data_IF_941725829430
#
_entry.id   IF_941725829430
#
_cell.length_a   1.000
_cell.length_b   1.000
_cell.length_c   1.000
_cell.angle_alpha   90.00
_cell.angle_beta   90.00
_cell.angle_gamma   90.00
#
_symmetry.space_group_name_H-M   'P 1'
#
loop_
_entity.id
_entity.type
_entity.pdbx_description
1 polymer ?
#
# COMPACT_ATOMS: atom_id res chain seq x y z
N UNK A 1 17.26 53.28 -51.16
CA UNK A 1 17.34 53.63 -49.54
C UNK A 1 17.21 52.73 -49.40
N UNK A 2 17.23 52.29 -47.56
CA UNK A 2 16.90 51.61 -47.32
C UNK A 2 15.72 50.75 -46.57
N UNK A 3 14.63 50.29 -46.43
CA UNK A 3 13.70 49.65 -45.56
C UNK A 3 14.08 48.62 -44.69
N UNK A 4 14.02 49.29 -43.49
CA UNK A 4 13.92 48.70 -41.89
C UNK A 4 13.06 47.46 -41.60
N UNK A 5 13.60 46.94 -40.92
CA UNK A 5 13.26 45.42 -40.29
C UNK A 5 11.91 45.95 -39.23
N UNK A 6 11.00 45.29 -39.78
CA UNK A 6 9.33 45.80 -39.49
C UNK A 6 9.37 44.77 -39.15
N UNK A 7 8.87 44.49 -37.32
CA UNK A 7 7.73 44.39 -36.16
C UNK A 7 6.61 43.31 -36.73
N UNK A 8 6.97 41.99 -36.99
CA UNK A 8 5.57 41.09 -36.77
C UNK A 8 5.50 40.28 -35.50
N UNK A 9 5.15 41.01 -34.50
CA UNK A 9 4.98 40.49 -33.28
C UNK A 9 3.67 40.46 -32.79
N UNK A 10 2.56 40.92 -33.79
CA UNK A 10 0.99 40.91 -33.52
C UNK A 10 0.17 39.85 -33.36
N UNK A 11 0.74 38.82 -34.44
CA UNK A 11 -0.28 37.94 -34.74
C UNK A 11 -0.32 36.36 -33.82
N UNK A 12 0.16 36.52 -32.75
CA UNK A 12 0.27 35.17 -31.54
C UNK A 12 -1.36 34.85 -31.13
N UNK A 13 -2.21 36.16 -30.84
CA UNK A 13 -2.80 36.53 -29.81
C UNK A 13 -4.38 36.28 -30.09
N UNK A 14 -4.82 35.46 -30.93
CA UNK A 14 -6.42 35.20 -32.07
C UNK A 14 -6.54 34.13 -31.89
N UNK A 15 -6.35 33.09 -30.83
CA UNK A 15 -7.66 31.89 -30.68
C UNK A 15 -8.51 32.00 -29.45
N UNK A 16 -9.71 31.74 -29.84
CA UNK A 16 -10.98 31.96 -28.79
C UNK A 16 -10.75 30.82 -27.40
N UNK A 17 -10.10 29.87 -28.14
CA UNK A 17 -9.58 28.77 -27.12
C UNK A 17 -8.97 29.21 -26.23
N UNK A 18 -8.23 30.17 -25.99
CA UNK A 18 -7.46 30.52 -25.07
C UNK A 18 -8.03 31.33 -24.15
N UNK A 19 -8.71 32.59 -24.42
CA UNK A 19 -9.51 33.47 -23.98
C UNK A 19 -10.58 32.90 -22.76
N UNK A 20 -11.16 31.43 -23.12
CA UNK A 20 -11.71 30.30 -22.42
C UNK A 20 -11.29 29.87 -21.12
N UNK A 21 -10.02 29.37 -21.32
CA UNK A 21 -8.81 28.50 -20.89
C UNK A 21 -8.13 29.16 -19.74
N UNK A 22 -7.97 30.68 -19.82
CA UNK A 22 -7.83 31.15 -18.69
C UNK A 22 -7.95 31.81 -17.61
N UNK A 23 -9.54 31.45 -17.48
CA UNK A 23 -10.30 32.00 -16.31
C UNK A 23 -10.90 30.44 -15.85
N UNK A 24 -10.44 29.51 -16.21
CA UNK A 24 -10.69 28.32 -15.98
C UNK A 24 -9.69 27.80 -15.62
N UNK A 25 -8.23 28.24 -15.71
CA UNK A 25 -7.09 27.50 -15.27
C UNK A 25 -6.80 28.94 -13.93
N UNK A 26 -7.49 30.00 -13.59
CA UNK A 26 -7.70 30.68 -12.40
C UNK A 26 -7.91 30.02 -11.63
N UNK A 27 -9.29 29.03 -11.97
CA UNK A 27 -10.19 28.74 -10.56
C UNK A 27 -9.86 27.67 -10.57
N UNK A 28 -9.04 26.62 -11.62
CA UNK A 28 -9.25 25.53 -10.73
C UNK A 28 -7.73 24.89 -10.21
N UNK A 29 -6.66 26.21 -10.60
CA UNK A 29 -5.50 25.88 -9.69
C UNK A 29 -5.52 26.48 -8.22
N UNK A 30 -6.46 27.12 -7.92
CA UNK A 30 -7.03 27.06 -6.16
C UNK A 30 -7.74 26.10 -5.77
N UNK A 31 -8.49 25.79 -6.65
CA UNK A 31 -9.35 24.56 -6.06
C UNK A 31 -8.51 23.46 -5.72
N UNK A 32 -7.72 22.87 -7.08
CA UNK A 32 -6.79 21.89 -6.89
C UNK A 32 -5.88 21.80 -5.81
N UNK A 33 -5.04 23.28 -5.16
CA UNK A 33 -4.34 23.32 -4.33
C UNK A 33 -5.54 23.47 -3.06
N UNK A 34 -6.55 23.68 -3.16
CA UNK A 34 -7.26 23.56 -1.63
C UNK A 34 -7.90 21.91 -1.60
N UNK A 35 -8.38 21.14 -2.71
CA UNK A 35 -8.67 19.85 -2.32
C UNK A 35 -7.30 18.61 -2.43
N UNK A 36 -6.19 19.21 -2.89
CA UNK A 36 -5.39 17.95 -2.87
C UNK A 36 -4.97 17.99 -1.22
N UNK A 37 -4.98 18.51 -0.27
CA UNK A 37 -4.29 18.41 0.92
C UNK A 37 -5.75 16.98 1.47
N UNK A 38 -6.72 17.95 1.25
CA UNK A 38 -8.26 16.99 1.28
C UNK A 38 -7.87 15.65 1.17
N UNK A 39 -7.54 15.14 -0.07
CA UNK A 39 -7.70 14.17 -0.77
C UNK A 39 -6.59 13.03 -0.39
N UNK A 40 -5.11 13.83 -0.17
CA UNK A 40 -3.74 13.17 0.73
C UNK A 40 -4.43 12.52 1.76
N UNK A 41 -5.15 13.65 2.72
CA UNK A 41 -5.45 13.19 3.87
C UNK A 41 -6.53 12.20 3.87
N UNK A 42 -7.41 12.02 3.16
CA UNK A 42 -8.23 11.19 3.04
C UNK A 42 -7.71 9.48 2.20
N UNK A 43 -6.94 9.56 1.57
CA UNK A 43 -6.16 8.57 1.15
C UNK A 43 -4.98 8.07 2.26
N UNK A 44 -4.87 8.91 3.11
CA UNK A 44 -3.70 8.43 4.26
C UNK A 44 -4.92 7.89 5.34
N UNK A 45 -5.93 8.39 5.57
CA UNK A 45 -6.98 7.93 6.71
C UNK A 45 -7.64 6.57 6.72
N UNK A 46 -7.73 6.54 5.24
CA UNK A 46 -8.27 4.79 5.46
C UNK A 46 -7.09 4.09 4.49
N UNK A 47 -5.83 3.80 5.48
CA UNK A 47 -5.03 2.56 5.02
C UNK A 47 -5.32 1.75 5.89
N UNK A 48 -4.95 0.63 6.36
CA UNK A 48 -4.82 -0.66 6.42
C UNK A 48 -3.05 -0.59 7.16
N UNK A 49 -3.76 -1.00 8.60
CA UNK A 49 -2.23 -1.32 9.32
C UNK A 49 -2.22 -2.85 9.59
N UNK A 50 -0.74 -3.31 9.60
CA UNK A 50 -0.53 -4.63 9.60
C UNK A 50 0.16 -4.85 10.43
N UNK A 51 -0.03 -5.54 11.42
CA UNK A 51 0.81 -5.95 12.85
C UNK A 51 0.75 -7.59 12.53
N UNK A 52 2.37 -8.03 12.51
CA UNK A 52 3.05 -8.85 12.90
C UNK A 52 2.98 -9.19 14.77
N UNK A 53 2.67 -10.17 14.73
CA UNK A 53 2.56 -10.71 16.10
C UNK A 53 3.64 -12.16 16.38
N UNK A 54 4.21 -12.09 17.53
CA UNK A 54 4.57 -13.54 17.82
C UNK A 54 4.16 -14.63 17.78
N UNK A 55 2.34 -14.54 17.67
CA UNK A 55 1.45 -15.45 17.69
C UNK A 55 0.34 -15.53 16.47
N UNK A 56 -0.15 -14.04 15.75
CA UNK A 56 -0.70 -13.75 14.77
C UNK A 56 -0.35 -13.04 13.74
N UNK A 57 -1.03 -13.02 12.63
CA UNK A 57 -0.78 -11.85 11.60
C UNK A 57 -1.88 -11.28 11.68
N UNK A 58 -2.14 -10.09 12.16
CA UNK A 58 -3.28 -8.88 12.48
C UNK A 58 -3.72 -8.40 11.07
N UNK A 59 -4.73 -7.75 10.89
CA UNK A 59 -5.09 -6.23 9.71
C UNK A 59 -5.70 -5.98 10.86
N UNK A 60 -5.48 -4.84 10.76
CA UNK A 60 -5.93 -3.30 11.54
C UNK A 60 -6.49 -2.11 10.75
N UNK A 61 -7.99 -1.73 10.89
CA UNK A 61 -8.35 -0.41 9.79
C UNK A 61 -7.55 0.73 10.50
N UNK A 62 -6.76 1.78 9.83
CA UNK A 62 -6.39 3.19 10.47
C UNK A 62 -7.64 3.40 11.13
N UNK A 63 -8.65 3.64 10.34
CA UNK A 63 -9.67 4.49 11.16
C UNK A 63 -10.70 3.69 11.99
N UNK A 64 -9.94 4.04 13.03
CA UNK A 64 -11.41 4.16 13.98
C UNK A 64 -10.74 2.67 14.93
N UNK A 65 -9.52 2.23 14.21
CA UNK A 65 -8.95 1.00 15.32
C UNK A 65 -9.63 -0.24 15.34
N UNK A 66 -10.16 -0.17 14.37
CA UNK A 66 -11.12 -2.44 14.20
C UNK A 66 -10.20 -3.04 13.80
N UNK A 67 -10.25 -4.30 14.56
CA UNK A 67 -9.56 -5.54 13.62
C UNK A 67 -10.71 -6.12 12.68
N UNK A 68 -9.73 -5.83 11.33
CA UNK A 68 -10.67 -6.56 10.18
C UNK A 68 -10.25 -7.61 9.86
N UNK A 69 -9.56 -8.53 10.69
CA UNK A 69 -9.26 -10.07 10.11
C UNK A 69 -7.46 -10.28 11.28
N UNK A 70 -7.92 -11.42 11.42
CA UNK A 70 -6.20 -12.19 12.61
C UNK A 70 -6.16 -13.59 12.09
N UNK A 71 -5.19 -14.01 11.93
CA UNK A 71 -4.57 -15.14 11.21
C UNK A 71 -3.33 -16.19 12.69
N UNK A 72 -3.28 -17.05 13.34
CA UNK A 72 -2.62 -17.79 13.57
C UNK A 72 -1.56 -17.76 12.95
N UNK A 73 -0.26 -17.78 13.57
CA UNK A 73 0.64 -18.21 12.21
C UNK A 73 1.06 -19.84 12.59
N UNK A 74 0.45 -20.95 13.32
CA UNK A 74 0.38 -21.93 13.09
C UNK A 74 -0.57 -22.22 12.16
N UNK A 75 -1.47 -21.44 11.90
CA UNK A 75 -2.00 -21.80 10.26
C UNK A 75 -1.48 -21.15 9.10
N UNK A 76 -0.87 -20.67 9.06
CA UNK A 76 -0.22 -20.00 7.49
C UNK A 76 0.53 -21.01 6.90
N UNK A 77 -0.04 -21.94 6.08
CA UNK A 77 0.76 -22.29 4.96
C UNK A 77 1.99 -22.35 4.32
N UNK A 78 1.93 -20.50 3.72
CA UNK A 78 2.38 -20.08 2.98
C UNK A 78 2.04 -18.87 2.74
N UNK A 79 2.79 -18.32 1.98
CA UNK A 79 2.55 -16.54 1.36
C UNK A 79 2.74 -16.34 -0.03
N UNK A 80 1.72 -15.98 -0.67
CA UNK A 80 2.00 -15.54 -2.08
C UNK A 80 1.92 -14.35 -2.15
N UNK A 81 2.85 -13.63 -3.37
CA UNK A 81 3.28 -12.26 -3.40
C UNK A 81 2.18 -12.28 -4.70
N UNK A 82 1.23 -11.39 -4.58
CA UNK A 82 0.41 -10.97 -6.17
C UNK A 82 0.70 -9.31 -6.52
N UNK A 83 1.40 -8.80 -7.30
CA UNK A 83 1.78 -7.33 -7.76
C UNK A 83 0.79 -7.54 -8.98
N UNK A 84 -0.26 -6.15 -8.23
CA UNK A 84 -1.45 -5.71 -9.66
C UNK A 84 -0.76 -4.86 -10.43
N UNK A 85 -1.27 -4.04 -11.64
CA UNK A 85 -0.62 -3.18 -12.42
C UNK A 85 -0.84 -1.66 -11.93
N UNK A 86 0.14 -1.12 -11.87
CA UNK A 86 0.11 0.04 -11.11
C UNK A 86 1.13 -0.08 -9.84
N UNK A 87 0.92 -1.36 -9.26
CA UNK A 87 1.50 -1.44 -7.87
C UNK A 87 3.44 -1.18 -8.00
N UNK A 88 3.85 -1.85 -9.02
CA UNK A 88 5.16 -1.47 -9.47
C UNK A 88 5.87 -0.25 -9.39
N UNK A 89 5.07 1.09 -9.44
CA UNK A 89 5.29 2.13 -9.07
C UNK A 89 5.55 2.81 -7.78
N UNK A 90 5.15 1.86 -6.60
CA UNK A 90 5.08 2.09 -5.33
C UNK A 90 6.00 1.28 -4.69
N UNK A 91 6.75 0.16 -5.62
CA UNK A 91 7.14 -0.92 -4.67
C UNK A 91 6.01 -1.80 -4.39
N UNK A 92 5.18 -1.76 -4.33
CA UNK A 92 3.97 -3.02 -3.30
C UNK A 92 3.68 -3.95 -4.12
N UNK A 93 3.09 -4.79 -3.06
CA UNK A 93 1.88 -5.98 -3.60
C UNK A 93 0.97 -6.26 -2.82
N UNK A 94 0.08 -7.06 -3.04
CA UNK A 94 -0.41 -7.88 -2.14
C UNK A 94 -0.19 -8.74 -1.73
N UNK A 95 -0.27 -9.57 -0.55
CA UNK A 95 0.14 -10.28 -0.21
C UNK A 95 -1.08 -11.76 0.50
N UNK A 96 -1.03 -12.54 0.14
CA UNK A 96 -2.06 -13.68 0.13
C UNK A 96 -1.91 -14.32 1.14
N UNK A 97 -2.07 -15.07 2.79
CA UNK A 97 -2.19 -15.69 3.66
C UNK A 97 -2.79 -16.86 3.15
N UNK A 98 -1.93 -17.90 2.80
CA UNK A 98 -2.59 -18.87 2.57
C UNK A 98 -2.30 -20.33 3.92
N UNK A 99 -3.38 -20.86 3.93
CA UNK A 99 -3.46 -22.15 5.35
C UNK A 99 -2.44 -22.71 4.73
N UNK A 100 -2.58 -24.23 5.45
CA UNK A 100 -1.92 -25.31 5.37
C UNK A 100 -2.69 -26.30 3.75
N UNK A 101 -3.75 -25.80 3.98
CA UNK A 101 -4.12 -26.13 2.32
C UNK A 101 -4.19 -25.35 1.48
N UNK A 102 -3.44 -23.97 1.15
CA UNK A 102 -3.62 -23.63 0.31
C UNK A 102 -4.78 -22.80 -0.54
N UNK A 103 -5.75 -22.44 0.46
CA UNK A 103 -6.56 -21.52 0.67
C UNK A 103 -6.43 -20.07 1.23
N UNK A 104 -6.54 -18.61 0.29
CA UNK A 104 -5.92 -17.95 0.91
C UNK A 104 -7.44 -16.95 2.14
N UNK A 105 -6.71 -17.03 2.67
CA UNK A 105 -7.20 -16.83 4.74
C UNK A 105 -7.31 -15.51 5.05
N UNK A 106 -6.05 -14.93 4.29
CA UNK A 106 -6.15 -13.56 4.49
C UNK A 106 -5.32 -12.70 3.81
N UNK A 107 -5.80 -11.40 3.16
CA UNK A 107 -5.35 -10.81 2.19
C UNK A 107 -4.64 -9.22 2.50
N UNK A 108 -3.28 -8.91 2.31
CA UNK A 108 -2.62 -8.14 2.69
C UNK A 108 -2.71 -7.20 1.69
N UNK A 109 -3.00 -6.13 1.44
CA UNK A 109 -3.47 -5.19 0.14
C UNK A 109 -2.39 -4.06 0.53
N UNK A 110 -1.79 -4.36 -0.68
CA UNK A 110 -0.47 -2.95 -0.97
C UNK A 110 0.64 -2.59 -0.22
N UNK A 111 1.11 -3.75 0.54
CA UNK A 111 2.35 -3.81 1.13
C UNK A 111 3.47 -3.31 0.49
N UNK A 112 4.36 -2.48 1.09
CA UNK A 112 5.49 -1.90 0.37
C UNK A 112 6.93 -3.20 0.67
N UNK A 113 7.51 -3.49 -0.21
CA UNK A 113 8.57 -4.63 0.04
C UNK A 113 7.93 -5.63 0.65
N UNK A 114 6.96 -6.36 -0.37
CA UNK A 114 6.11 -7.44 0.01
C UNK A 114 6.99 -8.65 0.28
N UNK A 115 8.18 -9.02 -0.94
CA UNK A 115 9.41 -9.94 -0.34
C UNK A 115 9.81 -9.91 0.99
N UNK A 116 10.15 -8.54 1.61
CA UNK A 116 10.91 -8.67 2.66
C UNK A 116 10.15 -8.77 3.70
N UNK A 117 8.55 -9.07 3.69
CA UNK A 117 7.46 -8.75 4.30
C UNK A 117 7.36 -10.29 4.55
N UNK A 118 6.82 -10.93 3.59
CA UNK A 118 7.08 -12.29 2.96
C UNK A 118 7.79 -13.37 3.84
N UNK A 119 9.41 -12.65 4.35
CA UNK A 119 10.54 -13.47 4.64
C UNK A 119 10.09 -13.55 6.13
N UNK A 120 10.16 -12.32 6.32
CA UNK A 120 9.44 -11.83 8.17
C UNK A 120 8.44 -12.74 8.61
N UNK A 121 7.53 -13.15 7.38
CA UNK A 121 6.31 -13.51 8.01
C UNK A 121 6.83 -15.20 8.19
N UNK A 122 7.29 -15.79 6.94
CA UNK A 122 7.68 -17.27 7.30
C UNK A 122 9.39 -17.46 8.15
N UNK A 123 10.08 -16.50 8.49
CA UNK A 123 10.74 -16.72 9.67
C UNK A 123 10.27 -16.72 10.80
N UNK A 124 8.90 -16.21 11.35
CA UNK A 124 8.21 -16.11 12.17
C UNK A 124 7.26 -17.03 12.95
N UNK A 125 7.16 -17.34 11.86
CA UNK A 125 6.01 -19.05 11.81
C UNK A 125 7.10 -19.84 11.90
N UNK A 126 8.07 -20.54 11.35
CA UNK A 126 9.34 -20.84 11.68
C UNK A 126 10.01 -21.03 13.34
N UNK A 127 10.10 -19.85 13.65
CA UNK A 127 10.49 -19.78 14.87
C UNK A 127 9.68 -19.99 15.83
N UNK A 128 8.63 -19.89 15.74
CA UNK A 128 7.81 -20.25 16.41
C UNK A 128 7.19 -21.89 16.64
N UNK A 129 6.98 -22.51 15.52
CA UNK A 129 7.01 -24.08 15.56
C UNK A 129 8.56 -24.69 16.53
N UNK A 130 9.87 -24.36 16.49
CA UNK A 130 10.58 -24.73 16.84
C UNK A 130 10.80 -24.44 18.57
N UNK A 131 9.97 -23.06 18.66
CA UNK A 131 9.66 -22.71 20.08
C UNK A 131 8.85 -23.93 20.55
N UNK A 132 7.86 -24.31 19.88
CA UNK A 132 6.22 -24.98 20.30
C UNK A 132 7.46 -26.55 20.39
N UNK A 133 7.76 -26.77 19.57
CA UNK A 133 8.88 -28.64 19.87
C UNK A 133 9.85 -28.07 20.99
N UNK A 134 10.81 -27.03 21.06
CA UNK A 134 11.84 -27.05 22.51
C UNK A 134 10.43 -27.15 23.67
N UNK A 135 9.25 -26.64 23.65
CA UNK A 135 8.50 -26.59 24.94
C UNK A 135 7.75 -27.82 24.65
N UNK A 136 7.29 -28.22 24.08
CA UNK A 136 6.96 -30.12 24.26
C UNK A 136 8.09 -31.06 24.94
N UNK A 137 9.07 -31.07 24.72
CA UNK A 137 10.49 -31.63 24.90
C UNK A 137 10.52 -31.16 26.35
N UNK A 138 10.44 -30.19 27.04
CA UNK A 138 10.60 -29.67 28.59
C UNK A 138 9.52 -30.31 29.25
N UNK A 139 7.90 -30.05 28.58
CA UNK A 139 7.06 -30.49 28.86
C UNK A 139 6.90 -31.83 29.54
N UNK A 140 7.37 -32.67 28.81
CA UNK A 140 7.28 -34.40 28.52
C UNK A 140 8.47 -34.59 29.52
N UNK A 141 9.60 -34.18 29.71
CA UNK A 141 10.53 -34.47 30.78
C UNK A 141 10.25 -34.01 32.35
N UNK A 142 9.01 -32.96 32.41
CA UNK A 142 8.47 -32.75 33.83
C UNK A 142 7.31 -33.22 34.42
N UNK A 143 7.20 -34.48 33.18
CA UNK A 143 5.94 -35.36 33.60
C UNK A 143 6.57 -36.84 33.82
N UNK A 144 7.15 -36.69 34.02
CA UNK A 144 8.02 -38.29 33.78
C UNK A 144 9.05 -38.39 35.23
#
# INVERSE_FOLDING_TARGET
GLPLPGTKLSSFFTSPLRLLALPLCLIAFPVCVLISPALYFLQKAFGQRYVLTNRSIQSWSSVGHRLVGSVPLQQVGGVEVVQKNGQEFFHAADLNILDSRGETVLTLAGVPRADVFRHTILEARDARTYVEAALATIGGRATA
#
